data_IF_281222810429
#
_entry.id   IF_281222810429
#
_cell.length_a   1.000
_cell.length_b   1.000
_cell.length_c   1.000
_cell.angle_alpha   90.00
_cell.angle_beta   90.00
_cell.angle_gamma   90.00
#
_symmetry.space_group_name_H-M   'P 1'
#
loop_
_entity.id
_entity.type
_entity.pdbx_description
1 polymer ?
#
# COMPACT_ATOMS: atom_id res chain seq x y z
N UNK A 1 -13.82 -13.45 17.83
CA UNK A 1 -12.32 -14.07 17.80
C UNK A 1 -11.36 -13.41 19.02
N UNK A 2 -10.80 -13.84 19.68
CA UNK A 2 -10.03 -13.35 21.64
C UNK A 2 -8.71 -12.79 20.65
N UNK A 3 -8.35 -11.55 21.34
CA UNK A 3 -7.24 -11.40 21.63
C UNK A 3 -6.14 -12.47 21.42
N UNK A 4 -6.03 -13.42 21.95
CA UNK A 4 -5.02 -14.67 22.01
C UNK A 4 -5.18 -15.01 20.29
N UNK A 5 -6.21 -15.33 20.08
CA UNK A 5 -6.77 -16.09 18.92
C UNK A 5 -5.82 -15.48 17.60
N UNK A 6 -6.09 -14.01 18.04
CA UNK A 6 -5.74 -13.12 17.11
C UNK A 6 -3.66 -13.19 16.54
N UNK A 7 -3.05 -13.34 18.08
CA UNK A 7 -2.07 -13.37 18.09
C UNK A 7 -1.28 -14.87 17.59
N UNK A 8 -2.02 -15.96 17.63
CA UNK A 8 -1.89 -17.25 17.54
C UNK A 8 -1.82 -17.50 16.11
N UNK A 9 -2.83 -16.66 15.37
CA UNK A 9 -3.29 -16.59 13.86
C UNK A 9 -2.36 -16.23 12.92
N UNK A 10 -1.91 -14.86 14.22
CA UNK A 10 -0.73 -14.16 13.61
C UNK A 10 0.81 -14.63 13.42
N UNK A 11 0.82 -15.22 14.24
CA UNK A 11 2.39 -15.61 14.49
C UNK A 11 2.44 -17.04 13.63
N UNK A 12 1.39 -18.26 13.27
CA UNK A 12 1.46 -18.64 11.84
C UNK A 12 1.31 -18.10 10.84
N UNK A 13 0.98 -17.20 10.55
CA UNK A 13 0.59 -16.51 9.01
C UNK A 13 2.27 -15.83 9.06
N UNK A 14 2.88 -15.17 10.05
CA UNK A 14 4.25 -14.39 9.77
C UNK A 14 5.49 -14.88 9.67
N UNK A 15 5.59 -16.45 10.55
CA UNK A 15 6.89 -17.19 10.73
C UNK A 15 7.66 -17.54 9.40
N UNK A 16 7.27 -17.60 8.31
CA UNK A 16 7.75 -17.72 7.23
C UNK A 16 8.61 -16.54 6.56
N UNK A 17 7.71 -15.22 7.19
CA UNK A 17 8.61 -13.97 6.73
C UNK A 17 8.92 -13.30 7.91
N UNK A 18 8.87 -13.63 9.05
CA UNK A 18 9.20 -13.11 10.19
C UNK A 18 9.09 -13.78 11.77
N UNK A 19 9.95 -14.95 11.99
CA UNK A 19 10.61 -15.90 13.42
C UNK A 19 10.13 -14.99 14.52
N UNK A 20 11.04 -13.50 14.45
CA UNK A 20 10.84 -12.98 15.31
C UNK A 20 9.40 -12.38 15.69
N UNK A 21 8.90 -11.74 14.84
CA UNK A 21 7.30 -11.14 15.36
C UNK A 21 6.51 -12.57 15.32
N UNK A 22 6.61 -14.14 15.35
CA UNK A 22 6.04 -14.65 15.48
C UNK A 22 6.40 -15.56 16.40
N UNK A 23 7.92 -15.33 17.17
CA UNK A 23 7.98 -15.51 18.35
C UNK A 23 7.40 -14.33 19.47
N UNK A 24 7.57 -13.28 19.15
CA UNK A 24 6.51 -12.27 19.96
C UNK A 24 5.26 -12.75 20.06
N UNK A 25 4.65 -12.53 18.81
CA UNK A 25 2.68 -13.18 19.07
C UNK A 25 2.75 -14.39 19.86
N UNK A 26 3.61 -15.15 19.76
CA UNK A 26 3.18 -16.39 20.53
C UNK A 26 3.92 -16.10 22.44
N UNK A 27 4.72 -15.42 22.45
CA UNK A 27 4.87 -14.52 24.01
C UNK A 27 3.68 -13.95 25.07
N UNK A 28 2.60 -13.11 23.61
CA UNK A 28 1.32 -13.07 24.42
C UNK A 28 0.67 -14.04 25.73
N UNK A 29 0.48 -13.80 26.70
CA UNK A 29 0.37 -14.21 27.98
C UNK A 29 -1.10 -13.88 28.45
N UNK A 30 -1.92 -13.98 29.06
CA UNK A 30 -2.71 -13.44 30.19
C UNK A 30 -2.40 -12.46 30.76
N UNK A 31 -1.22 -12.09 30.88
CA UNK A 31 -0.81 -10.85 31.64
C UNK A 31 -0.75 -9.77 30.37
N UNK A 32 -0.25 -10.47 29.04
CA UNK A 32 -0.30 -9.08 27.99
C UNK A 32 -1.77 -8.98 27.61
N UNK A 33 -2.33 -9.92 27.56
CA UNK A 33 -3.78 -9.88 26.90
C UNK A 33 -4.68 -8.43 27.77
N UNK A 34 -4.28 -8.89 29.21
CA UNK A 34 -5.56 -8.04 29.79
C UNK A 34 -4.54 -6.76 29.28
N UNK A 35 -3.65 -6.36 29.57
CA UNK A 35 -3.13 -4.91 29.03
C UNK A 35 -3.53 -4.86 28.15
N UNK A 36 -3.32 -5.31 26.68
CA UNK A 36 -4.22 -4.95 25.67
C UNK A 36 -5.36 -5.02 25.43
N UNK A 37 -6.40 -5.59 26.45
CA UNK A 37 -7.90 -5.13 26.74
C UNK A 37 -8.22 -4.18 27.03
N UNK A 38 -6.94 -3.07 27.69
CA UNK A 38 -7.23 -1.55 28.21
C UNK A 38 -7.65 -0.73 27.07
N UNK A 39 -6.67 -0.86 26.19
CA UNK A 39 -7.14 -0.16 24.27
C UNK A 39 -8.36 -0.96 23.88
N UNK A 40 -8.51 0.50 23.17
CA UNK A 40 -9.96 -0.20 21.65
C UNK A 40 -9.44 -1.49 21.03
N UNK A 41 -10.42 -2.23 20.78
CA UNK A 41 -10.10 -3.39 20.20
C UNK A 41 -9.04 -3.02 18.51
N UNK A 42 -9.33 -2.37 18.11
CA UNK A 42 -9.03 -1.59 16.74
C UNK A 42 -7.28 -0.88 16.73
N UNK A 43 -6.75 -0.87 18.38
CA UNK A 43 -5.51 -0.66 18.54
C UNK A 43 -4.59 -1.70 18.55
N UNK A 44 -5.19 -3.00 18.88
CA UNK A 44 -4.62 -4.82 19.56
C UNK A 44 -4.22 -5.41 18.03
N UNK A 45 -4.21 -4.49 16.90
CA UNK A 45 -3.44 -5.28 16.03
C UNK A 45 -1.91 -5.66 16.09
N UNK A 46 -1.22 -6.81 16.22
CA UNK A 46 -0.25 -7.44 16.34
C UNK A 46 0.83 -6.55 15.58
N UNK A 47 0.75 -5.45 14.47
CA UNK A 47 1.72 -4.66 13.61
C UNK A 47 1.89 -3.95 14.24
N UNK A 48 0.59 -3.13 14.78
CA UNK A 48 0.64 -1.59 15.54
C UNK A 48 1.41 -2.24 17.19
N UNK A 49 1.15 -3.48 18.03
CA UNK A 49 2.15 -3.56 19.02
C UNK A 49 3.13 -3.88 18.77
N UNK A 50 3.58 -4.48 18.07
CA UNK A 50 5.32 -4.67 17.71
C UNK A 50 5.60 -3.56 17.23
N UNK A 51 5.08 -2.37 16.27
CA UNK A 51 5.80 -0.90 16.18
C UNK A 51 5.81 -0.46 17.23
N UNK A 52 5.10 -0.53 18.22
CA UNK A 52 5.11 0.76 19.60
C UNK A 52 6.02 0.04 20.68
N UNK A 53 6.39 -1.36 20.60
CA UNK A 53 7.53 -2.24 21.56
C UNK A 53 8.33 -1.56 21.41
N UNK A 54 8.73 -1.90 19.94
CA UNK A 54 10.28 -1.35 19.35
C UNK A 54 10.45 -0.02 19.40
N UNK A 55 9.59 0.93 19.53
CA UNK A 55 9.64 2.44 20.07
C UNK A 55 10.09 2.83 21.32
N UNK A 56 9.13 1.25 21.89
CA UNK A 56 9.94 1.61 23.59
C UNK A 56 11.38 1.18 23.63
N UNK A 57 11.68 0.55 22.67
CA UNK A 57 13.26 -0.05 22.81
C UNK A 57 13.29 -1.60 23.06
N UNK A 58 12.09 -2.37 22.87
CA UNK A 58 11.84 -3.37 22.27
C UNK A 58 12.67 -4.37 21.33
N UNK A 59 14.00 -5.15 21.87
CA UNK A 59 14.41 -5.53 21.06
C UNK A 59 13.81 -6.97 20.13
N UNK A 60 13.23 -7.00 18.72
CA UNK A 60 12.93 -8.03 18.09
C UNK A 60 13.67 -9.05 18.05
N UNK A 61 14.92 -9.33 18.04
CA UNK A 61 15.46 -10.49 18.40
C UNK A 61 15.58 -11.41 19.99
N UNK A 62 14.82 -10.71 20.77
CA UNK A 62 14.44 -11.07 22.06
C UNK A 62 12.99 -11.81 22.20
N UNK A 63 13.01 -12.52 22.16
CA UNK A 63 11.62 -13.26 22.27
C UNK A 63 10.76 -13.11 23.54
N UNK A 64 11.57 -12.57 24.32
CA UNK A 64 10.62 -12.32 26.03
C UNK A 64 10.92 -10.52 25.96
N UNK A 65 11.27 -9.67 25.37
CA UNK A 65 11.08 -8.58 25.10
C UNK A 65 9.68 -7.90 25.25
N UNK A 66 9.16 -8.31 24.58
CA UNK A 66 7.78 -8.06 24.55
C UNK A 66 6.65 -8.24 25.97
N UNK A 67 7.34 -9.21 26.36
CA UNK A 67 6.66 -9.51 27.65
C UNK A 67 7.24 -8.87 28.92
N UNK A 68 8.78 -8.51 29.30
CA UNK A 68 8.99 -7.53 30.14
C UNK A 68 8.61 -6.04 29.92
N UNK A 69 8.51 -5.67 28.70
CA UNK A 69 7.72 -4.73 28.41
C UNK A 69 6.46 -4.50 28.92
N UNK A 70 5.70 -5.04 28.44
CA UNK A 70 4.41 -5.33 29.08
C UNK A 70 4.46 -5.55 30.75
N UNK A 71 5.52 -6.11 31.71
CA UNK A 71 5.67 -5.97 32.73
C UNK A 71 5.88 -4.72 33.68
N UNK A 72 7.04 -3.95 32.72
CA UNK A 72 7.91 -2.98 33.55
C UNK A 72 7.54 -2.03 32.87
N UNK A 73 6.83 -1.30 31.88
CA UNK A 73 6.44 -0.07 31.49
C UNK A 73 5.14 -0.17 30.71
N UNK A 74 3.98 -0.64 31.43
CA UNK A 74 2.22 -0.11 31.39
C UNK A 74 2.01 0.34 31.48
N UNK A 75 2.22 1.77 31.95
CA UNK A 75 1.54 2.62 31.82
C UNK A 75 1.98 3.35 30.53
N UNK A 76 3.27 3.41 29.83
CA UNK A 76 3.96 3.74 29.07
C UNK A 76 3.63 3.42 27.54
N UNK A 77 3.31 2.03 27.46
CA UNK A 77 2.86 0.99 26.21
C UNK A 77 1.65 1.38 26.29
N UNK A 78 0.50 1.40 26.74
CA UNK A 78 -0.84 1.84 27.14
C UNK A 78 -1.21 2.91 26.39
N UNK A 79 -0.15 3.70 27.01
CA UNK A 79 -0.34 5.34 26.54
C UNK A 79 0.37 5.56 24.79
N UNK A 80 1.04 4.43 24.64
CA UNK A 80 1.66 4.97 23.57
C UNK A 80 0.81 4.29 22.33
N UNK A 81 0.40 2.90 23.02
CA UNK A 81 -0.71 2.06 21.90
C UNK A 81 -1.90 2.99 21.60
N UNK A 82 -2.32 3.71 22.66
CA UNK A 82 -4.18 4.17 22.17
C UNK A 82 -4.06 5.34 21.47
N UNK A 83 -2.57 5.77 21.48
CA UNK A 83 -2.41 6.88 20.32
C UNK A 83 -2.02 6.70 18.64
N UNK A 84 -0.92 5.53 18.79
CA UNK A 84 -0.50 5.14 17.82
C UNK A 84 -1.18 4.22 16.41
N UNK A 85 -0.87 5.45 15.50
CA UNK A 85 -1.27 5.01 14.27
C UNK A 85 -0.36 3.99 13.46
N UNK A 86 -0.65 3.10 12.31
CA UNK A 86 -0.13 2.62 11.59
C UNK A 86 0.18 3.25 10.15
N UNK A 87 1.61 3.64 10.15
CA UNK A 87 2.29 4.83 9.12
C UNK A 87 2.87 3.63 8.21
N UNK A 88 2.62 2.87 8.01
CA UNK A 88 3.81 2.08 6.76
C UNK A 88 3.85 2.51 5.27
N UNK A 89 3.18 3.15 4.73
CA UNK A 89 2.92 3.15 3.27
C UNK A 89 3.73 2.54 2.41
N UNK A 90 3.62 1.63 1.98
CA UNK A 90 4.28 0.56 1.20
C UNK A 90 4.91 1.49 -0.23
N UNK A 91 6.21 1.89 -0.69
CA UNK A 91 6.13 2.32 -1.67
C UNK A 91 5.78 1.38 -3.02
N UNK A 92 5.90 0.11 -3.05
CA UNK A 92 5.46 -0.38 -3.75
C UNK A 92 4.01 -0.56 -4.31
N UNK A 93 3.10 -0.35 -3.38
CA UNK A 93 1.58 0.62 -3.75
C UNK A 93 1.99 1.40 -5.19
N UNK A 94 3.05 2.13 -5.36
CA UNK A 94 2.92 2.88 -6.88
C UNK A 94 3.30 1.93 -8.11
N UNK A 95 3.65 0.69 -8.22
CA UNK A 95 4.05 0.05 -8.93
C UNK A 95 2.34 -0.46 -9.81
N UNK A 96 1.29 -0.48 -9.17
CA UNK A 96 -0.27 -0.03 -9.59
C UNK A 96 -1.15 1.06 -10.29
N UNK A 97 -0.63 1.82 -9.19
CA UNK A 97 -1.06 3.43 -9.92
C UNK A 97 -0.30 4.34 -10.70
N UNK A 98 0.65 4.05 -10.62
CA UNK A 98 1.75 4.84 -12.12
C UNK A 98 1.76 4.58 -13.35
N UNK A 99 0.87 3.44 -13.82
CA UNK A 99 0.17 3.50 -15.19
C UNK A 99 -0.99 4.55 -15.11
N UNK A 100 -1.40 4.85 -14.66
CA UNK A 100 -2.68 5.95 -13.94
C UNK A 100 -2.05 6.91 -14.09
N UNK A 101 -1.28 7.58 -13.40
CA UNK A 101 -0.39 9.22 -13.04
C UNK A 101 0.03 9.09 -15.19
N UNK A 102 0.59 8.29 -15.81
CA UNK A 102 1.17 8.03 -17.21
C UNK A 102 -0.07 8.25 -18.03
N UNK A 103 -1.42 7.78 -17.97
CA UNK A 103 -2.33 7.63 -18.92
C UNK A 103 -3.06 9.18 -18.56
N UNK A 104 -2.98 9.68 -17.16
CA UNK A 104 -3.48 11.26 -16.86
C UNK A 104 -2.66 12.08 -17.85
N UNK A 105 -1.47 12.15 -17.10
CA UNK A 105 -0.33 12.97 -17.85
C UNK A 105 -0.76 12.75 -19.42
N UNK A 106 -0.47 11.50 -19.89
CA UNK A 106 -0.80 11.46 -21.39
C UNK A 106 -2.02 12.52 -22.39
N UNK A 107 -2.79 12.89 -21.19
CA UNK A 107 -4.01 13.50 -21.81
C UNK A 107 -4.67 14.76 -21.82
N UNK A 108 -3.28 15.51 -20.95
CA UNK A 108 -3.31 16.82 -20.71
C UNK A 108 -1.75 17.73 -21.11
N UNK A 109 -1.84 18.71 -21.47
CA UNK A 109 -0.78 19.45 -21.78
C UNK A 109 -0.07 20.35 -20.40
N UNK A 110 -1.03 20.18 -19.32
CA UNK A 110 -0.85 20.75 -18.15
C UNK A 110 0.15 19.99 -17.08
N UNK A 111 1.16 20.47 -16.21
CA UNK A 111 1.46 19.09 -15.16
C UNK A 111 0.60 18.37 -13.87
N UNK A 112 0.43 17.83 -13.14
CA UNK A 112 -0.37 17.26 -12.18
C UNK A 112 0.04 17.88 -10.97
N UNK A 113 -0.83 18.40 -10.32
CA UNK A 113 -1.09 18.45 -9.12
C UNK A 113 -1.47 17.78 -8.13
N UNK A 114 -0.59 17.20 -7.36
CA UNK A 114 -0.53 15.96 -6.73
C UNK A 114 -1.10 15.87 -5.29
N UNK A 115 -2.24 15.71 -4.47
CA UNK A 115 -2.56 15.44 -3.26
C UNK A 115 -2.34 13.78 -3.08
N UNK A 116 -1.17 13.33 -2.30
CA UNK A 116 -1.33 12.31 -1.57
C UNK A 116 -1.67 12.41 -0.25
N UNK A 117 -3.38 11.78 0.04
CA UNK A 117 -3.83 11.80 1.46
C UNK A 117 -3.76 10.13 2.21
N UNK A 118 -3.18 10.68 3.22
CA UNK A 118 -2.91 9.62 4.30
C UNK A 118 -1.68 9.00 3.90
N UNK A 119 -0.49 10.03 3.68
CA UNK A 119 0.82 10.07 2.71
C UNK A 119 1.85 9.51 3.97
N UNK A 120 1.74 9.39 5.02
CA UNK A 120 2.69 9.16 6.24
C UNK A 120 3.75 10.04 5.82
N UNK A 121 4.72 9.39 5.80
CA UNK A 121 6.26 10.04 5.51
C UNK A 121 6.14 11.13 3.62
N UNK A 122 5.29 10.21 2.63
CA UNK A 122 5.08 10.49 1.49
C UNK A 122 6.18 9.79 0.93
N UNK A 123 6.26 8.56 0.94
CA UNK A 123 6.54 7.55 0.39
C UNK A 123 6.33 7.41 -1.17
N UNK A 124 4.77 7.84 -1.66
CA UNK A 124 3.77 7.48 -2.52
C UNK A 124 3.25 8.90 -3.22
N UNK A 125 4.10 9.61 -2.59
CA UNK A 125 3.76 10.82 -3.17
C UNK A 125 4.76 11.47 -4.23
N UNK A 126 5.75 10.48 -5.01
CA UNK A 126 6.59 10.58 -6.15
C UNK A 126 6.93 9.54 -7.54
N UNK A 127 5.33 9.81 -8.20
CA UNK A 127 5.03 8.82 -8.89
C UNK A 127 5.54 9.19 -10.68
N UNK A 128 6.14 10.35 -10.54
CA UNK A 128 7.44 10.84 -11.38
C UNK A 128 8.60 10.65 -11.05
N UNK A 129 9.30 10.15 -9.88
CA UNK A 129 10.53 9.46 -9.44
C UNK A 129 10.12 7.80 -9.38
N UNK A 130 9.88 7.23 -10.27
CA UNK A 130 9.73 5.96 -10.31
C UNK A 130 9.91 5.28 -11.64
N UNK A 131 11.16 4.75 -11.22
CA UNK A 131 11.19 3.61 -12.57
C UNK A 131 10.48 2.32 -12.14
N UNK A 132 9.57 1.69 -13.05
CA UNK A 132 8.46 1.03 -13.03
C UNK A 132 9.00 -0.38 -14.27
N UNK A 133 9.01 -1.91 -13.88
CA UNK A 133 9.35 -2.84 -14.90
C UNK A 133 8.03 -3.53 -13.86
N UNK A 134 7.41 -4.15 -15.34
CA UNK A 134 6.36 -5.06 -14.97
C UNK A 134 7.01 -6.44 -15.85
N UNK A 135 7.13 -7.91 -15.23
CA UNK A 135 7.32 -9.18 -15.11
C UNK A 135 5.79 -9.71 -16.04
N UNK A 136 5.51 -9.80 -17.40
CA UNK A 136 4.02 -10.20 -18.01
C UNK A 136 4.17 -11.39 -17.92
N UNK A 137 3.18 -12.19 -17.28
CA UNK A 137 3.23 -13.70 -17.58
C UNK A 137 2.59 -14.11 -18.78
N UNK A 138 2.45 -14.75 -19.51
CA UNK A 138 1.75 -15.55 -20.75
C UNK A 138 0.95 -16.70 -20.04
N UNK A 139 -0.19 -15.75 -19.16
CA UNK A 139 -1.12 -17.09 -18.77
C UNK A 139 -2.86 -16.53 -18.99
N UNK A 140 -3.35 -17.14 -20.42
CA UNK A 140 -4.80 -16.98 -20.54
C UNK A 140 -5.57 -17.98 -19.20
N UNK A 141 -6.80 -17.84 -18.51
CA UNK A 141 -7.33 -18.39 -17.94
C UNK A 141 -6.96 -19.74 -17.73
N UNK A 142 -6.54 -20.40 -16.58
CA UNK A 142 -5.45 -21.41 -16.46
C UNK A 142 -6.97 -22.88 -16.14
N UNK A 143 -7.69 -23.43 -17.49
CA UNK A 143 -8.66 -24.26 -17.20
C UNK A 143 -8.13 -25.42 -16.63
N UNK A 144 -9.30 -25.57 -15.58
CA UNK A 144 -8.90 -26.64 -14.43
C UNK A 144 -9.17 -28.00 -15.41
N UNK A 145 -7.72 -29.06 -15.26
CA UNK A 145 -7.83 -29.78 -15.41
C UNK A 145 -9.14 -31.26 -15.57
N UNK A 146 -9.52 -31.07 -16.82
CA UNK A 146 -10.09 -32.16 -17.07
C UNK A 146 -10.01 -33.80 -16.97
N UNK A 147 -10.04 -34.22 -15.52
CA UNK A 147 -9.53 -36.02 -15.22
C UNK A 147 -10.03 -36.99 -16.38
N UNK A 148 -9.52 -36.97 -17.26
CA UNK A 148 -9.69 -37.93 -18.10
C UNK A 148 -9.10 -39.46 -18.31
N UNK A 149 -9.08 -40.53 -17.67
CA UNK A 149 -7.86 -41.33 -17.29
C UNK A 149 -7.82 -42.17 -18.62
N UNK A 150 -6.65 -42.28 -18.80
CA UNK A 150 -5.53 -43.23 -19.72
C UNK A 150 -5.74 -43.53 -21.06
N UNK A 151 -4.27 -43.68 -22.01
CA UNK A 151 -3.30 -44.12 -21.68
C UNK A 151 -1.83 -44.24 -22.80
N UNK A 152 -0.83 -44.00 -21.91
CA UNK A 152 0.48 -44.18 -22.79
C UNK A 152 1.09 -43.96 -23.89
N UNK A 153 1.70 -43.01 -24.46
CA UNK A 153 2.42 -42.71 -25.47
C UNK A 153 3.57 -41.97 -25.72
N UNK A 154 4.86 -42.47 -25.58
CA UNK A 154 6.26 -42.32 -25.26
C UNK A 154 6.23 -41.09 -26.73
N UNK A 155 5.70 -39.87 -26.07
CA UNK A 155 6.42 -38.98 -27.02
C UNK A 155 7.35 -37.39 -26.25
N UNK A 156 8.48 -37.15 -26.28
CA UNK A 156 9.05 -36.04 -25.46
C UNK A 156 9.00 -34.80 -26.41
N UNK A 157 7.60 -34.10 -25.74
CA UNK A 157 7.38 -32.84 -26.49
C UNK A 157 7.85 -32.14 -24.99
N UNK A 158 9.31 -31.12 -25.61
CA UNK A 158 9.46 -30.22 -25.23
C UNK A 158 8.06 -29.08 -24.70
N UNK A 159 7.42 -29.04 -23.74
CA UNK A 159 6.55 -28.11 -23.68
C UNK A 159 7.48 -26.30 -23.80
N UNK A 160 6.78 -25.79 -24.68
CA UNK A 160 7.54 -24.31 -24.67
C UNK A 160 7.61 -23.21 -23.60
N UNK A 161 8.01 -23.30 -22.76
CA UNK A 161 8.28 -22.93 -21.46
C UNK A 161 7.41 -20.97 -21.34
N UNK A 162 6.49 -21.07 -20.67
CA UNK A 162 5.86 -19.50 -20.49
C UNK A 162 6.69 -19.04 -21.07
N UNK A 163 6.93 -17.51 -21.99
CA UNK A 163 7.77 -16.51 -22.06
C UNK A 163 7.36 -15.41 -21.03
N UNK A 164 7.93 -15.27 -20.26
CA UNK A 164 8.14 -14.13 -19.11
C UNK A 164 8.44 -12.86 -19.81
N UNK A 165 7.90 -11.95 -20.04
CA UNK A 165 8.40 -10.70 -20.65
C UNK A 165 8.58 -9.58 -19.55
N UNK A 166 9.90 -9.02 -19.60
CA UNK A 166 10.48 -7.47 -19.10
C UNK A 166 9.79 -6.33 -19.36
N UNK A 167 8.99 -5.44 -19.19
CA UNK A 167 8.81 -4.77 -20.15
C UNK A 167 8.46 -3.64 -19.03
N UNK A 168 9.36 -2.70 -20.02
CA UNK A 168 9.63 -1.11 -19.18
C UNK A 168 8.19 -0.15 -19.06
N UNK A 169 7.41 0.13 -17.55
CA UNK A 169 6.32 0.59 -18.25
C UNK A 169 6.43 2.48 -17.71
N UNK A 170 7.03 2.74 -17.02
CA UNK A 170 7.87 3.87 -16.84
C UNK A 170 9.18 3.87 -16.29
N UNK A 171 9.82 5.34 -17.02
CA UNK A 171 10.94 5.94 -16.42
C UNK A 171 10.81 6.96 -15.50
N UNK A 172 11.74 6.82 -14.37
CA UNK A 172 11.61 8.19 -13.54
C UNK A 172 11.88 9.48 -14.24
N UNK A 173 11.62 10.73 -14.02
CA UNK A 173 11.83 11.93 -14.45
C UNK A 173 13.44 12.64 -14.35
N UNK A 174 13.54 12.08 -12.90
CA UNK A 174 14.98 12.22 -12.70
C UNK A 174 15.16 11.50 -11.28
N UNK A 175 16.78 11.83 -11.03
CA UNK A 175 16.95 11.04 -9.47
C UNK A 175 17.32 12.03 -8.22
N UNK A 176 17.45 11.48 -6.84
CA UNK A 176 17.15 10.00 -7.09
C UNK A 176 15.93 8.98 -6.92
N UNK A 177 15.38 8.08 -8.03
CA UNK A 177 14.49 7.41 -8.09
C UNK A 177 13.91 6.37 -7.41
N UNK A 178 13.34 5.74 -7.70
CA UNK A 178 12.79 4.50 -6.36
C UNK A 178 12.41 3.63 -7.85
N UNK A 179 12.99 2.30 -7.82
CA UNK A 179 12.86 1.07 -9.04
C UNK A 179 11.93 0.07 -8.32
N UNK A 180 10.68 -0.01 -9.30
CA UNK A 180 9.60 -1.28 -9.04
C UNK A 180 10.05 -2.12 -9.91
N UNK A 181 9.23 -3.22 -8.97
CA UNK A 181 9.42 -4.66 -10.09
C UNK A 181 7.98 -5.28 -9.65
N UNK A 182 6.62 -5.59 -10.78
CA UNK A 182 5.79 -5.87 -10.42
C UNK A 182 5.36 -7.19 -11.09
N UNK A 183 4.57 -8.00 -10.93
CA UNK A 183 3.97 -9.20 -11.75
C UNK A 183 2.81 -8.54 -12.61
N UNK A 184 2.38 -8.33 -13.56
CA UNK A 184 0.86 -8.06 -14.07
C UNK A 184 0.33 -9.26 -15.42
N UNK A 185 -0.81 -9.10 -15.25
CA UNK A 185 -1.72 -9.95 -16.24
C UNK A 185 -3.06 -9.17 -16.17
N UNK A 186 -3.68 -9.84 -17.20
CA UNK A 186 -4.90 -9.13 -18.06
C UNK A 186 -4.68 -8.21 -19.36
N UNK A 187 -5.16 -7.28 -19.62
CA UNK A 187 -5.12 -6.25 -20.45
C UNK A 187 -4.47 -5.31 -20.17
N UNK A 188 -2.93 -5.74 -19.64
CA UNK A 188 -1.84 -4.41 -19.24
C UNK A 188 -1.83 -3.13 -20.61
N UNK A 189 -1.69 -2.21 -19.71
CA UNK A 189 -1.78 -1.31 -20.15
C UNK A 189 -0.42 -0.84 -21.18
N UNK A 190 -0.66 0.44 -21.88
CA UNK A 190 1.18 0.25 -23.06
C UNK A 190 1.78 1.28 -22.27
N UNK A 191 3.11 0.85 -21.89
CA UNK A 191 4.24 1.77 -21.50
C UNK A 191 3.98 3.20 -21.44
N UNK A 192 4.21 4.12 -20.75
CA UNK A 192 4.48 5.30 -21.00
C UNK A 192 5.19 5.76 -21.84
N UNK A 193 4.57 6.66 -22.55
CA UNK A 193 4.94 7.71 -24.03
C UNK A 193 6.11 8.87 -23.75
N UNK A 194 5.33 9.35 -22.46
CA UNK A 194 6.44 10.87 -21.91
C UNK A 194 6.21 10.61 -20.26
N UNK A 195 7.31 11.48 -20.05
CA UNK A 195 7.18 11.20 -18.53
C UNK A 195 6.16 12.06 -17.97
N UNK A 196 6.05 11.29 -16.36
CA UNK A 196 4.78 12.20 -15.78
C UNK A 196 5.71 13.28 -15.18
N UNK A 197 5.31 14.39 -14.93
CA UNK A 197 5.69 15.99 -14.92
C UNK A 197 4.83 15.91 -13.53
N UNK A 198 4.56 15.86 -12.10
CA UNK A 198 4.14 16.62 -11.22
C UNK A 198 4.49 18.14 -10.90
N UNK A 199 3.95 19.50 -10.83
CA UNK A 199 4.15 20.41 -10.68
C UNK A 199 3.73 21.12 -8.77
N UNK A 200 2.73 20.51 -8.59
CA UNK A 200 2.91 20.71 -7.30
C UNK A 200 2.25 19.25 -6.25
N UNK A 201 2.96 18.99 -5.00
CA UNK A 201 2.93 17.82 -4.20
C UNK A 201 2.49 18.44 -2.70
N UNK A 202 0.85 17.72 -2.87
CA UNK A 202 0.50 18.40 -1.24
C UNK A 202 0.51 16.74 -0.64
N UNK A 203 0.83 16.28 0.53
CA UNK A 203 0.75 14.94 1.76
C UNK A 203 -0.10 15.30 2.51
N UNK A 204 -1.54 15.01 2.77
CA UNK A 204 -1.88 15.21 3.72
C UNK A 204 -2.26 14.37 4.80
N UNK A 205 -1.67 13.67 6.19
CA UNK A 205 -1.79 12.71 6.85
C UNK A 205 -1.75 13.08 8.41
N UNK A 206 -2.84 12.49 9.25
CA UNK A 206 -2.81 13.00 10.68
C UNK A 206 -1.90 13.35 11.62
N UNK A 207 -0.77 12.38 11.06
CA UNK A 207 0.19 12.46 11.96
C UNK A 207 1.75 12.00 11.37
N UNK A 208 1.70 13.03 10.35
CA UNK A 208 2.91 13.32 9.28
C UNK A 208 4.43 13.26 9.56
N UNK A 209 5.38 11.67 9.11
CA UNK A 209 6.25 11.89 9.27
C UNK A 209 7.46 12.66 8.37
N UNK A 210 8.11 13.84 8.90
CA UNK A 210 9.02 14.51 8.41
C UNK A 210 10.46 13.80 8.32
N UNK A 211 10.47 13.54 7.22
CA UNK A 211 11.56 12.52 6.63
C UNK A 211 13.16 13.09 7.21
N UNK A 212 13.00 14.72 7.66
CA UNK A 212 14.32 15.52 7.63
C UNK A 212 14.84 15.37 8.82
N UNK A 213 13.85 15.19 9.82
CA UNK A 213 14.14 15.17 11.44
C UNK A 213 15.01 13.54 11.64
N UNK A 214 16.18 13.75 12.46
CA UNK A 214 16.83 12.40 13.04
C UNK A 214 15.90 11.08 13.69
N UNK A 215 16.00 9.76 13.16
CA UNK A 215 15.07 9.17 13.66
C UNK A 215 13.93 8.72 13.12
N UNK A 216 13.69 9.74 12.05
CA UNK A 216 11.75 9.68 11.44
C UNK A 216 12.13 8.12 10.58
N UNK A 217 13.22 7.94 9.57
CA UNK A 217 13.37 6.79 9.04
C UNK A 217 12.88 5.96 9.81
N UNK A 218 14.43 5.50 10.56
CA UNK A 218 13.57 4.66 11.68
C UNK A 218 11.83 4.33 12.97
N UNK A 219 11.33 5.63 12.63
CA UNK A 219 9.82 5.90 13.06
C UNK A 219 8.95 5.01 11.87
N UNK A 220 9.45 5.31 10.38
CA UNK A 220 8.82 4.51 9.92
C UNK A 220 8.88 3.06 9.80
N UNK A 221 9.70 3.06 10.07
CA UNK A 221 10.25 0.99 9.63
C UNK A 221 9.80 0.66 10.76
N UNK A 222 9.56 1.33 11.92
CA UNK A 222 8.76 0.56 13.26
C UNK A 222 7.76 -1.08 13.01
N UNK A 223 7.07 -0.80 12.18
CA UNK A 223 6.18 -0.75 11.79
C UNK A 223 6.33 -2.36 10.51
N UNK A 224 7.61 -2.47 10.44
CA UNK A 224 8.03 -3.50 8.85
C UNK A 224 8.61 -4.37 9.53
N UNK A 225 8.44 -5.63 9.65
CA UNK A 225 9.03 -6.66 10.00
C UNK A 225 10.55 -6.47 10.27
N UNK A 226 11.76 -7.21 11.36
CA UNK A 226 13.03 -6.89 10.99
C UNK A 226 13.45 -7.47 9.99
N UNK A 227 13.33 -9.00 9.74
CA UNK A 227 13.89 -9.82 8.30
C UNK A 227 13.47 -9.03 7.38
N UNK A 228 12.18 -8.23 6.64
CA UNK A 228 11.57 -7.93 5.59
C UNK A 228 13.15 -6.47 5.52
N UNK A 229 14.40 -7.06 5.17
CA UNK A 229 15.96 -5.89 4.83
C UNK A 229 15.42 -5.24 3.66
N UNK A 230 14.67 -6.14 2.44
CA UNK A 230 14.46 -5.22 0.90
C UNK A 230 13.53 -4.80 1.14
N UNK A 231 12.66 -5.00 1.50
CA UNK A 231 11.06 -3.69 1.87
C UNK A 231 11.82 -2.74 2.70
N UNK A 232 12.60 -2.66 4.05
CA UNK A 232 13.14 -1.65 4.57
C UNK A 232 14.24 -0.85 3.36
N UNK A 233 14.67 -1.67 2.52
CA UNK A 233 15.92 -0.74 1.16
C UNK A 233 14.95 0.23 0.46
N UNK A 234 14.51 -0.89 -0.04
CA UNK A 234 13.13 0.03 -0.79
C UNK A 234 12.66 1.30 -0.28
N UNK A 235 12.19 1.36 0.98
CA UNK A 235 11.86 2.44 1.29
C UNK A 235 12.67 3.10 1.78
N UNK A 236 14.03 3.52 1.96
CA UNK A 236 14.96 3.86 1.98
C UNK A 236 15.08 4.81 0.85
N UNK A 237 15.56 4.15 -0.63
CA UNK A 237 14.83 4.32 -1.75
C UNK A 237 13.92 5.58 -2.33
N UNK A 238 12.66 4.83 -1.77
CA UNK A 238 11.82 6.00 -1.53
C UNK A 238 11.74 6.97 -0.96
N UNK A 239 12.48 6.91 -0.05
CA UNK A 239 12.20 8.29 1.11
C UNK A 239 13.72 9.10 0.63
N UNK A 240 14.69 8.66 -0.25
CA UNK A 240 15.54 9.72 -0.75
C UNK A 240 15.08 10.38 -1.78
N UNK A 241 14.51 9.74 -2.76
CA UNK A 241 13.39 10.23 -3.37
C UNK A 241 12.39 11.40 -3.46
N UNK A 242 11.44 10.94 -2.18
CA UNK A 242 10.96 11.74 -1.59
C UNK A 242 11.41 13.12 -1.09
N UNK A 243 12.37 13.04 -0.50
CA UNK A 243 12.99 14.42 0.15
C UNK A 243 13.84 14.98 -0.80
N UNK A 244 13.92 14.51 -2.20
CA UNK A 244 14.69 15.62 -3.65
C UNK A 244 13.80 15.83 -4.21
N UNK A 245 12.16 15.93 -4.01
CA UNK A 245 11.34 16.51 -4.40
C UNK A 245 10.23 17.42 -3.49
N UNK A 246 10.19 18.88 -3.47
CA UNK A 246 9.84 19.77 -2.78
C UNK A 246 8.05 19.33 -2.71
N UNK A 247 7.67 19.38 -1.36
CA UNK A 247 6.30 18.96 -0.72
C UNK A 247 5.79 19.93 -0.11
N UNK A 248 4.32 20.77 0.11
CA UNK A 248 3.64 20.78 1.12
C UNK A 248 3.48 19.78 1.99
N UNK A 249 3.23 19.61 3.67
CA UNK A 249 3.37 18.91 4.13
C UNK A 249 2.16 19.34 5.43
N UNK A 250 1.24 18.55 5.41
CA UNK A 250 -0.14 18.97 6.11
C UNK A 250 -0.34 18.20 6.84
N UNK A 251 -0.59 18.41 8.44
CA UNK A 251 -1.12 17.64 9.25
C UNK A 251 -2.77 17.91 9.31
N UNK A 252 -3.23 16.69 8.79
CA UNK A 252 -5.02 16.74 8.44
C UNK A 252 -5.56 15.39 8.40
N UNK A 253 -6.63 15.42 8.22
CA UNK A 253 -7.29 13.94 8.07
C UNK A 253 -8.60 14.41 6.92
N UNK A 254 -9.11 13.18 6.14
CA UNK A 254 -9.97 13.16 5.50
C UNK A 254 -11.28 12.79 6.09
N UNK A 255 -12.50 13.08 6.11
CA UNK A 255 -12.66 13.81 4.85
C UNK A 255 -13.14 15.72 4.95
N UNK A 256 -12.59 16.32 6.34
CA UNK A 256 -12.34 17.61 6.67
C UNK A 256 -11.63 18.48 6.06
N UNK A 257 -10.25 17.97 5.65
CA UNK A 257 -8.77 18.42 5.45
C UNK A 257 -8.84 18.39 3.43
N UNK A 258 -10.06 17.49 2.93
CA UNK A 258 -9.26 17.51 1.63
C UNK A 258 -9.18 19.12 0.78
N UNK A 259 -10.47 20.05 1.14
CA UNK A 259 -10.07 20.85 -0.11
C UNK A 259 -9.11 22.08 0.61
N UNK A 260 -8.72 22.20 1.31
CA UNK A 260 -7.49 22.71 1.92
C UNK A 260 -6.20 22.40 1.73
N UNK A 261 -5.94 20.96 1.33
CA UNK A 261 -5.37 20.35 0.38
C UNK A 261 -4.61 20.36 -0.87
N UNK A 262 -6.17 20.65 -1.66
CA UNK A 262 -6.49 21.19 -2.87
C UNK A 262 -6.23 22.59 -3.05
N UNK A 263 -6.88 23.26 -1.86
CA UNK A 263 -6.40 24.80 -2.38
C UNK A 263 -4.77 25.31 -2.13
N UNK A 264 -3.83 23.85 -1.94
CA UNK A 264 -2.77 24.19 -2.11
C UNK A 264 -1.98 23.78 -3.37
N UNK A 265 -2.25 23.18 -4.38
CA UNK A 265 -2.17 22.74 -5.91
C UNK A 265 -1.87 24.11 -6.45
N UNK A 266 -1.28 24.08 -7.70
CA UNK A 266 -0.80 25.18 -8.47
C UNK A 266 -2.20 25.66 -9.13
N UNK A 267 -2.71 26.64 -9.92
CA UNK A 267 -3.62 27.04 -10.63
C UNK A 267 -3.89 26.34 -12.41
N UNK A 268 -2.34 26.47 -12.40
CA UNK A 268 -1.77 25.69 -13.66
C UNK A 268 -1.55 24.42 -14.45
N UNK A 269 -1.69 23.76 -12.64
CA UNK A 269 -1.72 21.85 -12.55
C UNK A 269 -2.86 21.15 -13.12
N UNK A 270 -3.03 19.80 -13.46
CA UNK A 270 -4.40 19.01 -13.04
C UNK A 270 -4.39 18.59 -12.18
N UNK A 271 -5.39 18.53 -11.31
CA UNK A 271 -5.40 18.67 -9.85
C UNK A 271 -5.80 16.41 -9.90
N UNK A 272 -4.86 15.59 -9.19
CA UNK A 272 -4.82 14.44 -8.93
C UNK A 272 -4.53 14.20 -7.20
N UNK A 273 -5.91 13.45 -6.96
CA UNK A 273 -5.72 13.48 -5.43
C UNK A 273 -5.93 11.71 -5.66
N UNK A 274 -4.57 10.79 -4.90
CA UNK A 274 -4.36 9.48 -4.57
C UNK A 274 -4.43 8.85 -2.92
N UNK A 275 -5.40 8.44 -2.81
CA UNK A 275 -5.49 7.54 -1.62
C UNK A 275 -5.07 5.74 -1.64
N UNK A 276 -3.88 5.33 -1.10
CA UNK A 276 -3.49 4.21 -0.97
C UNK A 276 -3.15 3.96 0.13
N UNK A 277 -4.86 2.92 0.62
CA UNK A 277 -5.12 2.07 1.76
C UNK A 277 -5.54 3.38 2.82
N UNK A 278 -6.35 4.01 2.57
CA UNK A 278 -6.41 5.00 3.43
C UNK A 278 -8.03 5.35 4.07
N UNK A 279 -8.69 5.20 3.02
CA UNK A 279 -9.84 4.70 3.24
C UNK A 279 -10.79 3.92 4.32
N UNK A 280 -9.92 3.01 4.41
CA UNK A 280 -9.90 1.76 5.46
C UNK A 280 -10.19 2.58 6.82
N UNK A 281 -9.42 3.53 7.17
CA UNK A 281 -9.49 4.53 8.64
C UNK A 281 -10.49 5.48 8.00
N UNK A 282 -11.41 5.99 7.49
CA UNK A 282 -12.53 6.88 7.57
C UNK A 282 -13.77 6.07 7.18
N UNK A 283 -14.56 6.45 8.31
CA UNK A 283 -15.63 5.49 8.43
C UNK A 283 -16.54 5.92 7.52
N UNK A 284 -17.22 4.99 7.67
CA UNK A 284 -18.63 4.85 6.30
C UNK A 284 -19.22 5.94 5.56
N UNK A 285 -20.32 6.78 6.46
CA UNK A 285 -20.54 8.01 6.23
C UNK A 285 -19.18 8.91 5.50
N UNK A 286 -18.55 9.19 6.58
CA UNK A 286 -17.23 10.10 6.27
C UNK A 286 -16.38 9.43 5.05
N UNK A 287 -16.36 8.03 4.37
CA UNK A 287 -15.90 8.01 3.34
C UNK A 287 -16.53 8.37 2.23
N UNK A 288 -18.04 7.83 1.95
CA UNK A 288 -19.11 8.94 1.09
C UNK A 288 -18.92 10.01 1.17
N UNK A 289 -18.49 10.82 2.05
CA UNK A 289 -18.19 11.87 1.75
C UNK A 289 -17.22 12.95 1.19
N UNK A 290 -15.74 11.64 1.20
CA UNK A 290 -14.81 11.77 0.77
C UNK A 290 -15.38 12.00 -1.26
N UNK A 291 -15.89 11.26 -1.58
CA UNK A 291 -16.02 10.80 -2.71
C UNK A 291 -16.94 11.49 -3.66
N UNK A 292 -17.96 11.87 -2.49
CA UNK A 292 -18.75 13.03 -3.15
C UNK A 292 -18.05 14.14 -3.23
N UNK A 293 -17.01 14.27 -2.33
CA UNK A 293 -16.15 15.99 -2.70
C UNK A 293 -15.26 15.81 -3.56
N UNK A 294 -14.59 14.62 -3.91
CA UNK A 294 -13.85 14.98 -4.77
C UNK A 294 -14.17 15.19 -6.23
N UNK A 295 -16.22 14.24 -6.38
CA UNK A 295 -16.60 14.65 -7.49
C UNK A 295 -16.96 16.47 -7.88
N UNK A 296 -17.65 16.64 -6.44
CA UNK A 296 -17.72 18.33 -6.36
C UNK A 296 -16.16 19.22 -6.64
N UNK A 297 -15.12 18.63 -6.58
CA UNK A 297 -14.07 19.63 -6.64
C UNK A 297 -13.23 19.22 -8.38
N UNK A 298 -14.18 18.54 -8.90
CA UNK A 298 -14.01 18.13 -10.31
C UNK A 298 -12.56 17.56 -10.62
N UNK A 299 -11.65 17.13 -9.77
CA UNK A 299 -10.42 16.20 -9.71
C UNK A 299 -10.36 15.04 -9.86
N UNK A 300 -9.06 14.54 -10.54
CA UNK A 300 -9.11 13.08 -10.94
C UNK A 300 -8.41 12.36 -9.42
N UNK A 301 -9.29 10.94 -9.40
CA UNK A 301 -9.25 9.98 -8.14
C UNK A 301 -8.33 8.95 -8.56
N UNK A 302 -7.55 8.93 -8.09
CA UNK A 302 -6.73 7.43 -8.86
C UNK A 302 -6.56 6.93 -7.01
N UNK A 303 -7.30 5.95 -6.60
CA UNK A 303 -7.23 4.84 -6.16
C UNK A 303 -6.77 3.37 -5.85
N UNK A 304 -6.03 3.27 -4.81
CA UNK A 304 -5.50 1.60 -4.03
C UNK A 304 -6.31 1.32 -2.75
N UNK A 305 -7.42 0.88 -2.78
CA UNK A 305 -8.18 0.58 -1.43
C UNK A 305 -8.81 -0.79 -1.59
N UNK A 306 -8.98 -1.69 -0.44
CA UNK A 306 -9.52 -2.64 0.44
C UNK A 306 -10.45 -2.93 -0.46
N UNK A 307 -10.74 -4.15 -1.57
CA UNK A 307 -11.44 -4.63 -2.31
C UNK A 307 -12.81 -4.62 -1.89
N UNK A 308 -13.68 -4.03 -2.28
CA UNK A 308 -15.35 -3.93 -1.71
C UNK A 308 -15.74 -2.75 -1.03
N UNK A 309 -14.67 -2.36 -0.65
CA UNK A 309 -14.65 -0.87 0.66
C UNK A 309 -15.49 0.43 0.17
N UNK A 310 -15.54 0.49 -1.22
CA UNK A 310 -16.29 1.06 -1.80
C UNK A 310 -17.41 0.76 -2.54
N UNK A 311 -18.70 1.05 -2.44
CA UNK A 311 -19.86 0.25 -3.24
C UNK A 311 -19.82 0.71 -4.69
N UNK A 312 -19.72 2.26 -4.66
CA UNK A 312 -19.46 2.53 -5.83
C UNK A 312 -18.49 1.81 -6.84
N UNK A 313 -17.40 2.11 -6.59
CA UNK A 313 -15.89 1.67 -7.02
C UNK A 313 -16.35 -0.20 -7.36
N UNK A 314 -16.78 -0.84 -6.49
CA UNK A 314 -17.09 -2.45 -6.08
C UNK A 314 -18.22 -3.11 -7.49
N UNK A 315 -19.18 -1.91 -8.01
CA UNK A 315 -19.86 -2.02 -8.93
C UNK A 315 -19.43 -2.20 -9.95
N UNK A 316 -18.29 -1.47 -10.01
CA UNK A 316 -17.82 -1.80 -11.96
C UNK A 316 -16.61 -3.00 -11.90
N UNK A 317 -16.84 -3.52 -10.78
CA UNK A 317 -15.81 -4.83 -11.27
C UNK A 317 -16.53 -6.17 -11.38
N UNK A 318 -16.05 -6.67 -12.81
CA UNK A 318 -16.56 -7.81 -13.22
C UNK A 318 -16.53 -8.89 -12.02
N UNK A 319 -17.91 -9.46 -12.42
CA UNK A 319 -18.28 -10.70 -11.32
C UNK A 319 -17.22 -11.76 -11.25
N UNK A 320 -15.92 -12.21 -12.60
CA UNK A 320 -15.19 -12.84 -12.36
C UNK A 320 -13.65 -12.37 -11.10
N UNK A 321 -14.39 -11.21 -10.76
CA UNK A 321 -13.34 -11.05 -8.79
C UNK A 321 -13.83 -11.12 -8.11
N UNK A 322 -13.43 -12.19 -7.19
CA UNK A 322 -13.78 -12.68 -6.11
C UNK A 322 -13.30 -11.71 -4.79
N UNK A 323 -13.78 -11.10 -4.56
CA UNK A 323 -13.29 -10.24 -3.39
C UNK A 323 -12.40 -11.03 -2.13
N UNK A 324 -12.71 -11.69 -1.77
CA UNK A 324 -12.23 -12.85 -1.07
C UNK A 324 -10.83 -13.43 -1.30
N UNK A 325 -10.27 -13.34 -2.88
CA UNK A 325 -9.20 -13.61 -3.00
C UNK A 325 -7.87 -12.84 -2.94
N UNK A 326 -6.91 -13.44 -2.20
CA UNK A 326 -6.19 -12.59 -1.45
C UNK A 326 -5.48 -12.02 -2.35
N UNK A 327 -5.06 -12.23 -3.82
CA UNK A 327 -4.61 -11.71 -4.93
C UNK A 327 -5.48 -10.36 -5.54
N UNK A 328 -6.73 -10.33 -5.28
CA UNK A 328 -7.90 -9.07 -5.50
C UNK A 328 -7.82 -8.30 -4.31
N UNK A 329 -7.03 -8.19 -3.07
CA UNK A 329 -6.71 -7.21 -1.83
C UNK A 329 -7.16 -6.22 -1.93
N UNK A 330 -6.86 -5.65 -2.90
CA UNK A 330 -7.21 -4.18 -2.93
C UNK A 330 -7.79 -3.80 -4.61
N UNK A 331 -7.82 -2.75 -4.94
CA UNK A 331 -9.28 -2.63 -5.93
C UNK A 331 -8.07 -1.36 -6.15
N UNK A 332 -7.38 -0.97 -7.24
CA UNK A 332 -7.19 0.00 -8.61
C UNK A 332 -8.29 0.61 -9.11
N UNK A 333 -8.72 1.93 -8.96
CA UNK A 333 -9.57 3.00 -9.48
C UNK A 333 -9.08 4.08 -10.23
N UNK A 334 -9.63 4.68 -10.98
CA UNK A 334 -9.41 5.57 -11.67
C UNK A 334 -10.84 6.38 -11.71
N UNK A 335 -11.25 7.79 -10.78
CA UNK A 335 -12.53 8.24 -10.97
C UNK A 335 -13.73 7.73 -10.74
N UNK A 336 -13.34 6.29 -9.86
CA UNK A 336 -14.57 5.48 -9.01
C UNK A 336 -15.09 4.47 -10.20
N UNK A 337 -14.10 4.14 -10.84
CA UNK A 337 -13.89 3.21 -11.89
C UNK A 337 -12.87 1.36 -11.61
N UNK A 338 -13.19 0.32 -11.58
CA UNK A 338 -12.47 -0.26 -11.44
C UNK A 338 -11.45 -0.91 -12.34
N UNK A 339 -9.76 -0.51 -12.37
CA UNK A 339 -8.95 -0.77 -13.47
C UNK A 339 -8.39 -2.13 -13.22
N UNK A 340 -7.62 -2.16 -12.00
CA UNK A 340 -6.71 -3.23 -11.72
C UNK A 340 -7.11 -3.99 -10.60
N UNK A 341 -7.03 -5.21 -10.07
CA UNK A 341 -6.62 -5.64 -8.61
C UNK A 341 -5.40 -5.77 -8.45
N UNK A 342 -5.16 -5.78 -7.28
CA UNK A 342 -3.53 -6.38 -6.65
C UNK A 342 -4.15 -7.27 -5.41
N UNK A 343 -2.28 -7.68 -5.06
CA UNK A 343 -2.40 -8.12 -3.78
C UNK A 343 -2.11 -6.51 -2.47
N UNK A 344 -2.28 -7.23 -1.55
CA UNK A 344 -1.77 -5.78 -0.17
C UNK A 344 -0.51 -5.04 -0.52
N UNK A 345 0.13 -5.58 -1.40
CA UNK A 345 1.81 -4.85 -1.41
C UNK A 345 1.97 -3.78 -3.00
N UNK A 346 0.72 -4.27 -4.22
CA UNK A 346 1.17 -4.07 -5.31
C UNK A 346 2.29 -4.89 -6.08
N UNK A 347 2.30 -5.33 -5.28
CA UNK A 347 3.87 -6.81 -6.13
C UNK A 347 2.81 -7.80 -7.11
N UNK A 348 1.25 -7.63 -7.11
CA UNK A 348 1.27 -8.23 -8.46
C UNK A 348 -0.43 -7.65 -8.61
N UNK A 349 0.15 -7.55 -9.94
CA UNK A 349 -1.58 -6.78 -10.40
C UNK A 349 -2.12 -7.23 -11.85
N UNK A 350 -3.64 -7.64 -11.63
CA UNK A 350 -4.19 -7.60 -12.36
C UNK A 350 -5.22 -6.86 -12.91
N UNK A 351 -4.63 -6.40 -14.32
CA UNK A 351 -5.65 -5.54 -15.05
C UNK A 351 -6.62 -5.93 -15.34
N UNK A 352 -7.78 -5.13 -15.49
CA UNK A 352 -9.86 -5.72 -15.50
C UNK A 352 -9.74 -4.73 -16.84
N UNK A 353 -9.23 -3.82 -17.15
CA UNK A 353 -9.33 -3.06 -18.03
C UNK A 353 -8.45 -1.73 -19.07
N UNK A 354 -7.84 -1.07 -20.20
CA UNK A 354 -7.12 -0.62 -19.95
C UNK A 354 -7.55 1.02 -19.65
N UNK A 355 -6.73 1.68 -18.62
CA UNK A 355 -6.94 3.19 -18.32
C UNK A 355 -6.48 3.95 -19.24
N UNK A 356 -6.64 3.67 -20.50
CA UNK A 356 -6.29 4.81 -21.88
C UNK A 356 -7.60 4.67 -22.35
N UNK A 357 -8.51 3.81 -22.30
CA UNK A 357 -9.90 3.17 -22.77
C UNK A 357 -10.86 3.85 -22.52
#
# INVERSE_FOLDING_TARGET
MTTRDRYRAYADRIEAVSPSYAAWARSVDDTLVALLDEVPEQRRQPELVFAVARRLGADPSDPDALRALGREARPAFVTALASATVQANDPRRLAPVVPLFAALAERTSRPLGLVDAGAAAGLCAIPDRVTLDYVIGSDGPERAPRRTPRPVGTGRGVRPGARTERVRMHTAAGEPALHLTATATGPVPAPAARPIVVGARVTLDPNPIDLAVPGAFDRLVEAVPPEATDRTALMREAASAALAVPRVRLRGALPGDLDRALDHLLDDCLPVVLTTGTLVYVPGPDRQRVVDRLRERDVHWIALERTGILAGVRSTLPDTVDVDDPGAFATVSLDGVAVAVTDPFGTRVRWLRDPNL
#
